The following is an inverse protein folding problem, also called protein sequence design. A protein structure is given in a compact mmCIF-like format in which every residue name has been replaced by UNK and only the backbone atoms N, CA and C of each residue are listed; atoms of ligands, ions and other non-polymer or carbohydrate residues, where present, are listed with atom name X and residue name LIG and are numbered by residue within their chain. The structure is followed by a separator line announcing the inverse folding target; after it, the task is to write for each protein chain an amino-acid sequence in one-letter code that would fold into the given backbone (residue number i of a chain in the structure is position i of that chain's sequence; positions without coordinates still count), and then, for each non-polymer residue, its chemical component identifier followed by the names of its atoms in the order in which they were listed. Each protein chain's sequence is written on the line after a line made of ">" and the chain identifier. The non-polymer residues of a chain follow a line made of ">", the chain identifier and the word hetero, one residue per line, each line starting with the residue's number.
data_IF_132431153396
#
_entry.id   IF_132431153396
#
_cell.length_a   1.000
_cell.length_b   1.000
_cell.length_c   1.000
_cell.angle_alpha   90.00
_cell.angle_beta   90.00
_cell.angle_gamma   90.00
#
_symmetry.space_group_name_H-M   'P 1'
#
loop_
_entity.id
_entity.type
_entity.pdbx_description
1 polymer ?
#
# COMPACT_ATOMS: atom_id res chain seq x y z
N UNK A 1 0.04 59.17 -35.27
CA UNK A 1 -1.40 58.90 -35.72
C UNK A 1 -1.96 58.58 -34.30
N UNK A 2 -3.40 59.33 -34.11
CA UNK A 2 -4.41 59.20 -33.02
C UNK A 2 -4.78 57.87 -33.31
N UNK A 3 -5.05 56.79 -32.44
CA UNK A 3 -5.79 55.34 -32.22
C UNK A 3 -6.83 55.70 -33.30
N UNK A 4 -7.77 56.78 -32.49
CA UNK A 4 -9.03 56.96 -33.68
C UNK A 4 -8.84 57.40 -35.18
N UNK A 5 -7.88 57.07 -35.96
CA UNK A 5 -7.54 56.98 -37.10
C UNK A 5 -7.34 56.01 -37.90
N UNK A 6 -7.42 54.83 -37.25
CA UNK A 6 -6.85 53.10 -37.38
C UNK A 6 -8.14 52.78 -38.16
N UNK A 7 -8.54 52.96 -39.29
CA UNK A 7 -9.69 52.51 -40.78
C UNK A 7 -9.22 50.88 -40.44
N UNK A 8 -8.82 50.05 -40.27
CA UNK A 8 -8.61 48.35 -40.02
C UNK A 8 -7.62 48.17 -39.05
N UNK A 9 -8.41 47.07 -38.37
CA UNK A 9 -7.57 46.27 -37.37
C UNK A 9 -7.33 44.37 -38.21
N UNK A 10 -5.88 44.25 -37.93
CA UNK A 10 -5.43 43.10 -38.40
C UNK A 10 -6.28 42.06 -38.34
N UNK A 11 -6.63 40.96 -38.91
CA UNK A 11 -7.04 39.72 -38.66
C UNK A 11 -6.48 39.25 -37.32
N UNK A 12 -7.22 38.69 -36.37
CA UNK A 12 -7.08 37.94 -34.95
C UNK A 12 -6.28 36.67 -35.38
N UNK A 13 -5.61 36.35 -34.93
CA UNK A 13 -4.85 35.24 -34.87
C UNK A 13 -5.77 33.63 -34.36
N UNK A 14 -5.61 33.04 -35.53
CA UNK A 14 -6.62 31.92 -35.07
C UNK A 14 -6.64 31.05 -33.62
N UNK A 15 -7.60 30.30 -33.32
CA UNK A 15 -7.81 29.75 -31.91
C UNK A 15 -6.87 28.62 -31.44
N UNK A 16 -5.78 28.96 -30.44
CA UNK A 16 -4.78 27.94 -29.98
C UNK A 16 -3.56 29.07 -30.25
N UNK A 17 -3.33 30.06 -30.98
CA UNK A 17 -2.25 31.09 -31.11
C UNK A 17 -1.97 32.10 -30.78
N UNK A 18 -1.06 32.30 -30.22
CA UNK A 18 -0.24 33.67 -29.51
C UNK A 18 -0.21 35.04 -30.56
N UNK A 19 -0.23 35.97 -30.42
CA UNK A 19 0.99 37.51 -31.30
C UNK A 19 2.11 37.49 -30.09
N UNK A 20 3.05 37.27 -31.37
CA UNK A 20 4.70 37.23 -31.20
C UNK A 20 5.00 38.32 -31.65
N UNK A 21 4.60 39.11 -32.88
CA UNK A 21 4.78 40.49 -33.31
C UNK A 21 4.16 40.99 -34.13
N UNK A 22 3.81 42.50 -33.79
CA UNK A 22 2.86 43.44 -34.61
C UNK A 22 3.35 44.06 -35.39
N UNK A 23 2.75 44.43 -36.88
CA UNK A 23 2.95 44.67 -38.31
C UNK A 23 1.47 45.78 -38.61
N UNK A 24 2.08 45.76 -40.23
CA UNK A 24 0.71 45.40 -40.87
C UNK A 24 0.02 44.19 -41.08
N UNK A 25 0.55 43.14 -40.85
CA UNK A 25 -0.32 41.48 -40.07
C UNK A 25 0.30 41.02 -38.85
N UNK A 26 -0.61 40.26 -38.09
CA UNK A 26 -0.02 40.07 -36.99
C UNK A 26 0.69 38.38 -37.22
N UNK A 27 2.19 38.88 -36.35
CA UNK A 27 2.82 37.45 -36.37
C UNK A 27 2.15 35.99 -35.62
N UNK A 28 1.50 35.21 -35.87
CA UNK A 28 0.84 34.54 -34.94
C UNK A 28 2.09 33.43 -34.65
N UNK A 29 1.96 32.87 -33.67
CA UNK A 29 2.94 31.75 -33.21
C UNK A 29 1.68 30.86 -32.79
N UNK A 30 1.76 29.29 -32.85
CA UNK A 30 1.13 28.66 -32.35
C UNK A 30 2.06 28.12 -30.98
N UNK A 31 1.56 27.97 -29.72
CA UNK A 31 2.38 27.56 -28.39
C UNK A 31 3.40 26.23 -29.11
N UNK A 32 4.56 25.96 -29.31
CA UNK A 32 5.16 24.86 -29.65
C UNK A 32 4.51 23.52 -28.58
N UNK A 33 3.80 23.08 -28.82
CA UNK A 33 2.93 22.22 -28.81
C UNK A 33 1.70 22.12 -27.61
N UNK A 34 0.28 21.61 -28.77
CA UNK A 34 -0.63 21.51 -27.66
C UNK A 34 -0.54 20.06 -26.94
N UNK A 35 0.34 20.39 -25.97
CA UNK A 35 1.17 19.20 -25.26
C UNK A 35 1.99 19.57 -24.10
N UNK A 36 2.48 19.05 -23.23
CA UNK A 36 3.63 19.04 -22.50
C UNK A 36 4.77 19.33 -23.43
N UNK A 37 4.95 20.44 -23.94
CA UNK A 37 5.97 19.98 -24.69
C UNK A 37 7.72 20.25 -23.58
N UNK A 38 8.37 19.33 -23.65
CA UNK A 38 8.98 19.28 -22.84
C UNK A 38 10.97 18.42 -23.01
N UNK A 39 11.71 17.94 -22.66
CA UNK A 39 12.42 17.27 -22.74
C UNK A 39 12.57 16.31 -21.50
N UNK A 40 12.42 15.36 -21.05
CA UNK A 40 12.47 14.24 -20.08
C UNK A 40 12.49 12.55 -20.81
N UNK A 41 12.86 11.41 -19.92
CA UNK A 41 12.65 10.49 -19.64
C UNK A 41 11.54 9.39 -20.12
N UNK A 42 11.17 8.82 -21.17
CA UNK A 42 9.77 8.18 -20.88
C UNK A 42 9.57 7.33 -19.68
N UNK A 43 8.53 7.38 -19.03
CA UNK A 43 8.29 6.56 -18.03
C UNK A 43 9.02 6.97 -16.71
N UNK A 44 9.35 8.23 -16.56
CA UNK A 44 9.99 9.33 -15.54
C UNK A 44 9.24 10.17 -14.80
N UNK A 45 8.80 10.02 -13.44
CA UNK A 45 7.99 11.23 -13.00
C UNK A 45 8.52 12.72 -13.34
N UNK A 46 8.41 13.36 -13.36
CA UNK A 46 8.81 14.74 -13.54
C UNK A 46 9.02 15.29 -11.82
N UNK A 47 10.32 15.98 -11.62
CA UNK A 47 10.43 16.60 -10.51
C UNK A 47 10.60 17.56 -10.46
N UNK A 48 10.24 18.55 -9.51
CA UNK A 48 10.98 20.21 -9.81
C UNK A 48 12.33 20.14 -8.82
N UNK A 49 13.46 20.64 -9.94
CA UNK A 49 14.60 20.31 -8.68
C UNK A 49 15.29 21.86 -8.28
N UNK A 50 14.18 22.74 -9.22
CA UNK A 50 14.49 24.47 -8.52
C UNK A 50 12.82 24.91 -8.62
N UNK A 51 12.32 26.31 -8.37
CA UNK A 51 11.52 26.92 -8.66
C UNK A 51 11.18 26.75 -9.76
N UNK A 52 12.16 26.56 -10.84
CA UNK A 52 11.49 26.98 -12.19
C UNK A 52 12.45 25.40 -13.29
N UNK A 53 12.86 24.49 -12.60
CA UNK A 53 13.82 23.40 -13.35
C UNK A 53 12.91 22.16 -12.89
N UNK A 54 12.81 21.34 -14.23
CA UNK A 54 11.80 20.00 -14.21
C UNK A 54 12.90 19.39 -14.52
N UNK A 55 13.34 18.21 -14.08
CA UNK A 55 14.25 16.97 -14.70
C UNK A 55 13.42 15.81 -13.89
N UNK A 56 14.05 14.61 -14.30
CA UNK A 56 13.55 12.98 -13.77
C UNK A 56 13.51 12.96 -12.55
N UNK A 57 12.55 12.42 -12.04
CA UNK A 57 12.72 11.79 -10.36
C UNK A 57 13.51 10.41 -10.62
N UNK A 58 13.96 9.99 -9.42
CA UNK A 58 14.17 8.37 -8.91
C UNK A 58 12.84 7.59 -9.36
N UNK A 59 11.90 8.24 -9.01
CA UNK A 59 10.55 7.38 -9.59
C UNK A 59 10.28 7.27 -10.83
N UNK A 60 10.12 6.26 -11.60
CA UNK A 60 9.79 5.70 -12.27
C UNK A 60 8.35 4.72 -12.71
N UNK A 61 7.80 4.62 -13.73
CA UNK A 61 6.43 3.80 -13.51
C UNK A 61 6.43 3.19 -14.62
N UNK A 62 6.17 1.83 -14.34
CA UNK A 62 5.73 0.21 -15.66
C UNK A 62 5.07 -0.89 -15.27
N UNK A 63 3.96 -1.04 -16.00
CA UNK A 63 2.95 -1.91 -15.76
C UNK A 63 2.22 -1.97 -14.48
N UNK A 64 1.65 -0.29 -14.48
CA UNK A 64 1.19 0.40 -12.74
C UNK A 64 1.93 -0.30 -11.91
N UNK A 65 3.51 -0.51 -11.66
CA UNK A 65 4.11 -0.22 -10.76
C UNK A 65 5.01 0.82 -10.86
N UNK A 66 4.89 1.40 -9.55
CA UNK A 66 6.25 2.70 -9.31
C UNK A 66 7.53 2.22 -8.54
N UNK A 67 8.22 2.24 -9.50
CA UNK A 67 9.72 1.72 -9.33
C UNK A 67 10.40 3.22 -8.37
N UNK A 68 10.80 2.96 -7.37
CA UNK A 68 11.90 3.72 -6.37
C UNK A 68 12.95 3.93 -6.91
N UNK A 69 13.85 4.39 -7.61
CA UNK A 69 16.21 4.29 -7.15
C UNK A 69 16.65 4.75 -5.98
N UNK A 70 15.95 4.41 -5.39
CA UNK A 70 16.38 5.02 -3.41
C UNK A 70 14.97 4.74 -2.26
N UNK A 71 15.21 5.47 -1.28
CA UNK A 71 14.45 4.86 -0.22
C UNK A 71 13.32 6.00 0.02
N UNK A 72 12.14 5.28 0.57
CA UNK A 72 10.63 5.92 0.14
C UNK A 72 11.06 6.23 2.28
N UNK A 73 10.80 7.38 2.30
CA UNK A 73 9.80 7.74 3.70
C UNK A 73 8.58 7.99 3.81
N UNK A 74 8.07 6.76 4.24
CA UNK A 74 6.22 7.88 4.32
C UNK A 74 6.05 8.45 5.88
N UNK A 75 6.14 9.38 5.56
CA UNK A 75 5.50 10.05 6.86
C UNK A 75 4.10 9.92 7.93
N UNK A 76 3.77 9.04 6.78
CA UNK A 76 2.60 7.97 7.82
C UNK A 76 2.69 6.78 7.81
N UNK A 77 1.44 5.59 7.48
CA UNK A 77 1.62 4.39 7.49
C UNK A 77 2.27 3.65 6.42
N UNK A 78 2.89 2.60 6.31
CA UNK A 78 3.58 1.97 4.79
C UNK A 78 3.07 0.52 5.35
N UNK A 79 2.32 -0.06 4.20
CA UNK A 79 2.00 -1.45 4.90
C UNK A 79 0.67 -1.72 5.25
N UNK A 80 0.27 -2.93 5.27
CA UNK A 80 -1.27 -3.57 5.45
C UNK A 80 -1.65 -3.40 6.74
N UNK A 81 -2.81 -3.34 7.44
CA UNK A 81 -3.06 -2.95 8.51
C UNK A 81 -4.28 -4.03 9.42
N UNK A 82 -4.40 -3.97 10.62
CA UNK A 82 -5.01 -5.03 10.85
C UNK A 82 -6.00 -4.96 10.96
N UNK A 83 -7.31 -5.43 9.89
CA UNK A 83 -8.75 -5.57 9.55
C UNK A 83 -9.80 -6.14 10.63
N UNK A 84 -9.30 -6.92 10.93
CA UNK A 84 -10.18 -7.56 12.10
C UNK A 84 -9.44 -8.98 12.33
N UNK A 85 -10.58 -10.19 13.00
CA UNK A 85 -10.53 -11.58 13.15
C UNK A 85 -11.75 -12.50 12.10
N UNK A 86 -11.04 -13.81 12.10
CA UNK A 86 -12.29 -14.15 11.26
C UNK A 86 -13.15 -14.70 12.19
N UNK A 87 -14.39 -15.05 11.57
CA UNK A 87 -15.56 -15.99 12.77
C UNK A 87 -15.63 -16.81 13.44
N UNK A 88 -14.75 -17.44 12.43
CA UNK A 88 -14.88 -19.25 12.27
C UNK A 88 -12.92 -19.36 13.04
N UNK A 89 -13.21 -20.36 13.77
CA UNK A 89 -11.57 -20.72 14.30
C UNK A 89 -11.20 -21.64 13.33
N UNK A 90 -9.87 -22.09 13.55
CA UNK A 90 -9.05 -22.87 12.69
C UNK A 90 -8.13 -23.71 13.71
N UNK A 91 -7.82 -24.89 13.69
CA UNK A 91 -6.02 -25.13 14.39
C UNK A 91 -4.92 -25.02 13.66
N UNK A 92 -4.19 -25.09 13.44
CA UNK A 92 -2.80 -25.60 12.88
C UNK A 92 -2.84 -25.96 11.58
N UNK A 93 -3.78 -27.16 11.27
CA UNK A 93 -4.05 -27.53 9.43
C UNK A 93 -5.07 -27.00 8.76
N UNK A 94 -4.02 -26.35 8.35
CA UNK A 94 -5.69 -24.88 8.15
C UNK A 94 -5.50 -25.35 6.08
N UNK A 95 -7.03 -25.61 6.16
CA UNK A 95 -7.42 -25.32 4.86
C UNK A 95 -8.49 -24.52 4.17
N UNK A 96 -8.72 -24.42 3.14
CA UNK A 96 -9.35 -23.49 2.00
C UNK A 96 -9.87 -23.88 0.63
N UNK A 97 -11.40 -24.87 0.88
CA UNK A 97 -11.34 -25.27 -1.04
C UNK A 97 -9.91 -26.18 -0.87
N UNK A 98 -9.09 -26.35 -1.98
CA UNK A 98 -8.31 -27.18 -2.45
C UNK A 98 -6.64 -26.47 -1.97
N UNK A 99 -6.76 -25.46 -1.05
CA UNK A 99 -5.77 -24.51 -0.21
C UNK A 99 -4.91 -25.15 1.01
N UNK A 100 -4.13 -25.22 1.18
CA UNK A 100 -3.35 -25.72 2.30
C UNK A 100 -2.25 -24.66 3.10
N UNK A 101 -1.64 -24.67 3.79
CA UNK A 101 -1.05 -23.80 4.80
C UNK A 101 -1.28 -22.64 4.66
N UNK A 102 -0.01 -21.90 4.21
CA UNK A 102 0.11 -20.28 4.31
C UNK A 102 -1.35 -19.50 3.39
N UNK A 103 -1.43 -20.64 2.20
CA UNK A 103 -1.97 -19.61 1.26
C UNK A 103 -4.06 -20.36 1.20
N UNK A 104 -4.00 -20.82 2.30
CA UNK A 104 -5.19 -21.38 2.64
C UNK A 104 -5.51 -20.17 3.98
N UNK A 105 -4.59 -20.14 4.91
CA UNK A 105 -4.99 -19.08 5.57
C UNK A 105 -5.08 -17.52 4.90
N UNK A 106 -4.37 -16.96 3.98
CA UNK A 106 -4.62 -15.91 3.42
C UNK A 106 -6.26 -15.98 2.40
N UNK A 107 -6.40 -17.07 2.36
CA UNK A 107 -7.71 -17.34 2.05
C UNK A 107 -8.95 -16.97 2.51
N UNK A 108 -8.75 -17.75 3.61
CA UNK A 108 -9.70 -17.33 4.27
C UNK A 108 -9.76 -16.10 5.13
N UNK A 109 -9.07 -15.45 5.63
CA UNK A 109 -8.54 -13.52 5.49
C UNK A 109 -9.28 -13.04 4.30
N UNK A 110 -8.71 -12.97 3.10
CA UNK A 110 -9.80 -12.67 2.43
C UNK A 110 -10.87 -12.88 1.80
N UNK A 111 -11.46 -14.03 2.32
CA UNK A 111 -13.01 -14.03 2.16
C UNK A 111 -13.97 -13.20 3.03
N UNK A 112 -12.72 -13.37 4.53
CA UNK A 112 -13.42 -12.64 5.67
C UNK A 112 -13.24 -10.89 5.35
N UNK A 113 -12.41 -10.24 5.02
CA UNK A 113 -12.05 -9.10 4.73
C UNK A 113 -11.38 -9.28 3.51
N UNK A 114 -11.99 -8.65 2.40
CA UNK A 114 -11.57 -8.28 0.76
C UNK A 114 -10.37 -8.09 0.66
N UNK A 115 -9.18 -8.34 -0.08
CA UNK A 115 -8.15 -8.30 0.09
C UNK A 115 -6.87 -8.52 1.03
N UNK A 116 -7.72 -9.12 2.02
CA UNK A 116 -6.93 -8.92 3.34
C UNK A 116 -5.79 -10.27 3.14
N UNK A 117 -5.33 -11.04 4.38
CA UNK A 117 -4.21 -11.97 3.97
C UNK A 117 -3.93 -12.36 5.60
N UNK A 118 -3.57 -13.36 6.08
CA UNK A 118 -3.31 -13.77 7.91
C UNK A 118 -2.05 -12.68 7.96
N UNK A 119 -1.94 -11.52 9.12
CA UNK A 119 -1.36 -10.98 9.47
C UNK A 119 -0.01 -11.53 10.07
N UNK A 120 1.35 -11.07 9.49
CA UNK A 120 2.29 -10.99 10.53
C UNK A 120 2.87 -10.26 11.92
N UNK A 121 3.54 -10.63 12.35
CA UNK A 121 3.90 -9.81 13.89
C UNK A 121 3.99 -8.70 13.65
N UNK A 122 5.27 -8.67 12.04
CA UNK A 122 5.30 -7.03 11.94
C UNK A 122 4.44 -6.21 11.72
N UNK A 123 3.50 -6.24 10.93
CA UNK A 123 1.81 -5.82 10.86
C UNK A 123 1.17 -5.67 11.60
N UNK A 124 1.21 -6.64 13.02
CA UNK A 124 0.17 -6.58 14.26
C UNK A 124 0.88 -5.15 14.87
N UNK A 125 2.58 -5.44 14.70
CA UNK A 125 3.34 -3.55 15.38
C UNK A 125 3.23 -2.70 14.54
N UNK A 126 3.12 -2.77 13.06
CA UNK A 126 2.90 -1.92 12.12
C UNK A 126 1.42 -0.94 12.66
N UNK A 127 0.34 -1.93 12.50
CA UNK A 127 -0.73 -1.42 13.18
C UNK A 127 -0.58 -0.52 14.72
N UNK A 128 -0.52 -1.21 15.59
CA UNK A 128 -0.26 -0.27 16.89
C UNK A 128 0.37 0.77 16.48
N UNK A 129 1.49 0.80 15.71
CA UNK A 129 2.23 2.37 15.62
C UNK A 129 1.39 3.16 14.78
N UNK A 130 0.80 2.17 13.91
CA UNK A 130 0.04 3.82 13.02
C UNK A 130 -1.51 3.85 12.98
N UNK A 131 -2.65 2.82 13.78
CA UNK A 131 -3.59 3.45 13.92
C UNK A 131 -4.12 4.21 14.92
N UNK A 132 -4.26 5.35 15.09
CA UNK A 132 -4.34 5.95 15.86
C UNK A 132 -6.01 7.07 15.52
N UNK A 133 -6.80 7.06 16.18
CA UNK A 133 -7.50 7.09 17.38
C UNK A 133 -7.37 5.25 18.34
N UNK A 134 -7.45 5.56 19.60
CA UNK A 134 -7.74 4.17 20.22
C UNK A 134 -9.10 3.53 19.47
N UNK A 135 -9.84 4.31 19.60
CA UNK A 135 -10.94 3.71 18.83
C UNK A 135 -10.48 2.93 17.33
N UNK A 136 -9.50 2.64 16.67
CA UNK A 136 -8.67 1.72 15.99
C UNK A 136 -9.51 0.31 15.97
N UNK A 137 -9.69 -0.76 14.74
CA UNK A 137 -9.43 -1.90 15.37
C UNK A 137 -8.24 -2.96 15.92
N UNK A 138 -7.37 -2.49 15.94
CA UNK A 138 -5.78 -2.79 17.05
C UNK A 138 -6.80 -2.55 18.66
N UNK A 139 -7.50 -1.53 18.57
CA UNK A 139 -7.13 -0.99 19.91
C UNK A 139 -8.63 -1.63 20.35
N UNK A 140 -9.62 -1.67 20.15
CA UNK A 140 -10.61 -2.36 20.40
C UNK A 140 -11.04 -3.98 19.98
N UNK A 141 -10.37 -4.43 19.47
CA UNK A 141 -10.36 -5.95 19.31
C UNK A 141 -10.29 -6.84 20.78
N UNK A 142 -11.05 -7.50 21.20
CA UNK A 142 -10.81 -8.51 21.95
C UNK A 142 -10.76 -10.11 21.96
N UNK A 143 -10.23 -11.15 22.73
CA UNK A 143 -9.57 -12.38 22.55
C UNK A 143 -8.21 -12.46 21.58
N UNK A 144 -7.76 -13.57 21.54
CA UNK A 144 -6.62 -13.72 20.37
C UNK A 144 -6.89 -14.34 19.15
N UNK A 145 -6.19 -14.34 18.10
CA UNK A 145 -5.83 -14.90 16.91
C UNK A 145 -4.49 -15.19 16.62
N UNK A 146 -4.52 -16.44 15.67
CA UNK A 146 -3.35 -16.62 14.90
C UNK A 146 -2.74 -15.61 14.00
N UNK A 147 -1.59 -15.31 14.23
CA UNK A 147 -0.86 -14.47 13.39
C UNK A 147 0.17 -15.24 13.22
N UNK A 148 0.97 -14.88 11.49
CA UNK A 148 2.25 -15.61 10.90
C UNK A 148 3.55 -14.77 11.98
N UNK A 149 4.80 -15.72 11.85
CA UNK A 149 5.41 -15.45 12.77
C UNK A 149 6.93 -16.34 11.96
N UNK A 150 6.67 -17.14 11.34
CA UNK A 150 7.64 -17.71 10.48
C UNK A 150 8.41 -18.17 11.50
N UNK A 151 9.47 -18.71 11.51
CA UNK A 151 10.48 -19.35 12.43
C UNK A 151 11.15 -18.68 13.79
N UNK A 152 11.25 -19.89 14.84
CA UNK A 152 10.95 -19.66 15.80
C UNK A 152 11.75 -18.66 16.91
N UNK A 153 10.81 -18.66 18.02
CA UNK A 153 11.19 -18.11 19.34
C UNK A 153 11.95 -19.44 19.90
N UNK A 154 12.95 -19.41 20.77
CA UNK A 154 13.11 -20.31 21.14
C UNK A 154 12.64 -20.01 22.83
N UNK A 155 12.72 -21.04 23.82
CA UNK A 155 12.91 -22.46 23.65
C UNK A 155 12.34 -23.58 22.60
N UNK A 156 10.89 -23.07 22.65
CA UNK A 156 9.54 -24.19 21.84
C UNK A 156 9.58 -23.89 20.58
N UNK A 157 9.72 -25.08 19.44
CA UNK A 157 10.01 -24.56 17.97
C UNK A 157 8.47 -24.26 17.67
N UNK A 158 8.56 -22.65 17.33
CA UNK A 158 7.23 -21.68 17.05
C UNK A 158 7.57 -21.59 15.67
N UNK A 159 6.73 -22.66 14.49
CA UNK A 159 6.88 -22.64 13.04
C UNK A 159 5.44 -22.47 12.43
N UNK A 160 4.84 -21.90 12.56
CA UNK A 160 3.20 -21.79 12.42
C UNK A 160 2.91 -22.53 12.01
N UNK A 161 3.12 -23.60 12.70
CA UNK A 161 2.05 -25.42 13.38
C UNK A 161 3.12 -25.74 12.02
N UNK A 162 4.27 -26.23 11.90
CA UNK A 162 4.75 -26.47 10.65
C UNK A 162 3.97 -25.80 9.23
N UNK A 163 4.63 -24.38 8.98
CA UNK A 163 3.65 -23.68 8.05
C UNK A 163 2.19 -24.04 7.60
N UNK A 164 1.01 -24.01 8.72
CA UNK A 164 0.19 -24.33 8.56
C UNK A 164 -0.73 -25.46 8.19
N UNK A 165 0.43 -26.59 8.24
CA UNK A 165 0.11 -28.02 7.99
C UNK A 165 -0.12 -28.91 8.87
N UNK A 166 -0.11 -28.71 10.94
CA UNK A 166 -0.04 -29.54 11.76
C UNK A 166 -1.00 -29.32 12.51
N UNK A 167 -2.24 -29.88 13.07
CA UNK A 167 -3.10 -29.13 14.03
C UNK A 167 -2.89 -30.43 14.95
N UNK A 168 -1.80 -31.03 14.97
CA UNK A 168 -1.90 -32.15 16.16
C UNK A 168 -1.36 -31.75 17.53
N UNK A 169 -1.39 -32.25 18.81
CA UNK A 169 -0.91 -31.82 20.07
C UNK A 169 0.23 -31.92 20.50
N UNK A 170 1.42 -32.34 19.53
CA UNK A 170 2.68 -32.27 19.67
C UNK A 170 3.37 -31.66 19.92
N UNK A 171 3.79 -30.75 21.13
CA UNK A 171 4.07 -29.53 21.89
C UNK A 171 5.53 -29.34 21.11
N UNK A 172 6.10 -29.68 20.58
CA UNK A 172 7.43 -29.47 19.01
C UNK A 172 6.71 -28.85 18.33
N UNK A 173 5.81 -28.39 17.56
CA UNK A 173 5.55 -27.33 16.64
C UNK A 173 4.32 -26.46 17.40
N UNK A 174 4.41 -25.68 17.65
CA UNK A 174 3.49 -24.24 17.66
C UNK A 174 3.16 -23.34 17.02
N UNK A 175 2.46 -22.60 16.85
CA UNK A 175 1.97 -21.26 16.16
C UNK A 175 2.15 -20.17 17.45
N UNK A 176 1.82 -18.96 16.82
CA UNK A 176 1.68 -17.36 16.72
C UNK A 176 0.61 -17.15 17.28
N UNK A 177 0.13 -17.04 18.76
CA UNK A 177 -1.35 -16.28 18.61
C UNK A 177 -1.16 -14.47 18.75
N UNK A 178 -1.62 -13.95 18.26
CA UNK A 178 -1.76 -12.29 19.08
C UNK A 178 -2.94 -12.61 20.47
N UNK A 179 -2.72 -11.80 21.26
CA UNK A 179 -3.93 -12.01 22.59
C UNK A 179 -4.43 -10.38 22.32
N UNK A 180 -5.12 -9.56 21.60
CA UNK A 180 -5.69 -8.46 21.54
C UNK A 180 -6.34 -7.62 23.09
N UNK A 181 -5.59 -6.43 23.15
CA UNK A 181 -6.76 -5.63 24.12
C UNK A 181 -6.86 -4.37 23.68
N UNK A 182 -7.08 -3.25 24.78
CA UNK A 182 -6.89 -1.94 24.62
C UNK A 182 -5.57 -1.29 24.09
N UNK A 183 -4.15 -1.92 24.94
CA UNK A 183 -3.07 -0.88 24.41
C UNK A 183 -1.91 -1.97 23.14
N UNK A 184 -2.97 -2.70 22.20
CA UNK A 184 -2.63 -3.13 21.15
C UNK A 184 -2.50 -4.92 21.35
N UNK A 185 -2.15 -5.35 22.41
CA UNK A 185 -1.98 -6.99 22.86
C UNK A 185 -0.52 -7.37 22.82
N UNK A 186 -0.49 -8.73 22.69
CA UNK A 186 0.73 -9.66 23.30
C UNK A 186 0.65 -10.60 22.44
N UNK A 187 2.05 -11.17 21.90
CA UNK A 187 2.11 -12.44 21.57
C UNK A 187 2.45 -13.83 22.39
N UNK A 188 2.18 -14.84 21.56
CA UNK A 188 2.24 -16.12 22.51
C UNK A 188 2.71 -17.20 21.56
N UNK A 189 3.68 -18.28 21.96
CA UNK A 189 3.46 -19.51 21.40
C UNK A 189 2.19 -20.41 22.07
N UNK A 190 1.97 -20.99 21.08
CA UNK A 190 0.70 -21.94 20.95
C UNK A 190 0.18 -23.44 20.18
N UNK A 191 0.05 -24.15 21.34
CA UNK A 191 -0.28 -25.48 20.76
C UNK A 191 -0.97 -25.40 19.32
N UNK A 192 -0.60 -26.31 17.88
CA UNK A 192 -1.00 -26.54 16.54
C UNK A 192 -2.90 -27.04 17.16
N UNK A 193 -2.64 -28.46 18.08
CA UNK A 193 -4.19 -28.53 18.36
C UNK A 193 -5.31 -27.32 18.93
N UNK A 194 -5.13 -26.44 19.26
CA UNK A 194 -5.85 -25.09 20.15
C UNK A 194 -6.12 -24.52 18.45
N UNK A 195 -7.68 -24.29 19.03
CA UNK A 195 -8.42 -23.10 17.74
C UNK A 195 -8.68 -21.95 17.99
N UNK A 196 -8.09 -21.11 17.71
CA UNK A 196 -8.61 -19.45 17.01
C UNK A 196 -8.80 -19.06 16.20
N UNK A 197 -9.57 -17.85 15.96
CA UNK A 197 -9.18 -17.37 14.44
C UNK A 197 -8.13 -16.76 13.84
N UNK A 198 -8.16 -16.26 12.64
CA UNK A 198 -7.13 -15.48 11.95
C UNK A 198 -7.12 -14.48 12.28
N UNK A 199 -5.76 -13.32 12.62
CA UNK A 199 -5.89 -11.85 12.41
C UNK A 199 -5.98 -11.65 10.81
N UNK A 200 -6.42 -10.97 9.82
CA UNK A 200 -6.31 -10.58 9.12
C UNK A 200 -5.92 -8.64 9.29
N UNK A 201 -5.17 -8.79 7.73
CA UNK A 201 -4.47 -7.34 7.66
C UNK A 201 -4.67 -7.01 5.78
N UNK A 202 -4.57 -5.75 5.80
CA UNK A 202 -4.87 -5.46 4.34
C UNK A 202 -4.34 -3.72 4.25
#
# INVERSE_FOLDING_TARGET
>A
MPWARLTGFPTACPAGQYVSGVGGTLTCNTLAGGSLSGTGTANRVAKFTSATTLEDSIMSESGGTINVDGSITATSCFGPVFAGMTSTTVNGAITSGSLQGYRAAHARCASAFPGAHVCSTAEILESIRCENPASSPIFTATGSAWIANGAPALPTQTNDCRGWTYGGSDATFNGTIWSFDANGGVGWAQNCNSSYPLACCR
#
